data_IF_792628583185
#
_entry.id   IF_792628583185
#
_cell.length_a   1.000
_cell.length_b   1.000
_cell.length_c   1.000
_cell.angle_alpha   90.00
_cell.angle_beta   90.00
_cell.angle_gamma   90.00
#
_symmetry.space_group_name_H-M   'P 1'
#
loop_
_entity.id
_entity.type
_entity.pdbx_description
1 polymer ?
#
# COMPACT_ATOMS: atom_id res chain seq x y z
N UNK A 1 -17.75 -31.96 -2.20
CA UNK A 1 -18.33 -32.91 -1.15
C UNK A 1 -19.00 -31.15 -0.48
N UNK A 2 -20.35 -30.92 -0.29
CA UNK A 2 -21.17 -29.81 -0.01
C UNK A 2 -21.31 -30.41 1.63
N UNK A 3 -20.71 -30.22 2.52
CA UNK A 3 -20.26 -30.52 4.12
C UNK A 3 -21.82 -29.57 4.38
N UNK A 4 -23.16 -30.06 4.86
CA UNK A 4 -24.18 -29.44 5.01
C UNK A 4 -23.74 -29.18 6.68
N UNK A 5 -23.36 -28.38 7.16
CA UNK A 5 -23.55 -28.67 8.59
C UNK A 5 -24.53 -28.44 9.57
N UNK A 6 -25.04 -28.64 10.55
CA UNK A 6 -25.76 -28.74 11.60
C UNK A 6 -25.47 -26.81 12.16
N UNK A 7 -26.19 -26.30 12.75
CA UNK A 7 -25.21 -25.25 13.50
C UNK A 7 -24.89 -25.87 14.84
N UNK A 8 -25.33 -26.58 15.84
CA UNK A 8 -24.99 -27.43 16.55
C UNK A 8 -23.43 -28.13 16.12
N UNK A 9 -23.51 -28.70 15.34
CA UNK A 9 -22.01 -29.17 14.82
C UNK A 9 -20.90 -28.23 14.95
N UNK A 10 -21.36 -26.91 13.86
CA UNK A 10 -20.55 -25.75 13.72
C UNK A 10 -20.25 -25.02 15.37
N UNK A 11 -20.88 -25.13 15.93
CA UNK A 11 -21.05 -24.67 17.39
C UNK A 11 -19.74 -25.34 18.17
N UNK A 12 -19.83 -26.54 18.21
CA UNK A 12 -18.70 -27.26 18.86
C UNK A 12 -17.70 -27.29 18.32
N UNK A 13 -17.24 -26.79 16.95
CA UNK A 13 -16.22 -27.05 16.04
C UNK A 13 -15.56 -25.24 16.33
N UNK A 14 -16.37 -24.39 16.85
CA UNK A 14 -15.61 -23.09 17.16
C UNK A 14 -15.03 -23.46 18.49
N UNK A 15 -16.13 -24.07 19.34
CA UNK A 15 -15.91 -23.72 20.51
C UNK A 15 -13.99 -24.97 20.60
N UNK A 16 -14.07 -26.02 19.99
CA UNK A 16 -12.76 -26.23 20.08
C UNK A 16 -12.25 -25.45 19.93
N UNK A 17 -11.92 -24.42 18.82
CA UNK A 17 -10.96 -23.99 18.40
C UNK A 17 -10.48 -22.47 19.69
N UNK A 18 -9.12 -22.68 20.31
CA UNK A 18 -8.45 -22.13 21.00
C UNK A 18 -7.76 -21.10 20.28
N UNK A 19 -8.48 -19.46 20.17
CA UNK A 19 -7.30 -18.56 20.01
C UNK A 19 -7.08 -17.32 20.78
N UNK A 20 -5.74 -17.52 21.53
CA UNK A 20 -5.31 -16.71 22.12
C UNK A 20 -5.84 -15.38 21.67
N UNK A 21 -5.99 -14.37 23.28
CA UNK A 21 -6.53 -13.19 22.58
C UNK A 21 -5.27 -12.19 22.45
N UNK A 22 -4.02 -12.94 22.42
CA UNK A 22 -2.84 -12.36 22.15
C UNK A 22 -2.51 -11.58 20.51
N UNK A 23 -2.81 -12.64 20.21
CA UNK A 23 -2.99 -13.39 18.68
C UNK A 23 -3.86 -12.46 17.95
N UNK A 24 -5.12 -12.36 18.53
CA UNK A 24 -6.19 -11.38 17.93
C UNK A 24 -5.91 -10.15 18.33
N UNK A 25 -5.69 -9.57 19.49
CA UNK A 25 -4.91 -8.07 19.34
C UNK A 25 -3.84 -8.03 18.39
N UNK A 26 -2.74 -8.83 18.19
CA UNK A 26 -1.78 -8.72 17.25
C UNK A 26 -2.59 -8.40 15.51
N UNK A 27 -3.12 -9.39 15.22
CA UNK A 27 -3.74 -9.29 14.23
C UNK A 27 -4.65 -7.64 13.92
N UNK A 28 -5.53 -7.46 14.91
CA UNK A 28 -6.05 -5.80 14.86
C UNK A 28 -5.10 -4.93 14.79
N UNK A 29 -4.13 -5.32 15.57
CA UNK A 29 -3.35 -3.93 15.56
C UNK A 29 -2.83 -3.87 14.67
N UNK A 30 -1.93 -5.05 13.58
CA UNK A 30 -1.49 -5.23 12.04
C UNK A 30 -2.31 -4.41 11.00
N UNK A 31 -3.94 -4.44 11.31
CA UNK A 31 -4.86 -4.02 10.44
C UNK A 31 -4.65 -2.52 10.64
N UNK A 32 -5.25 -2.04 11.74
CA UNK A 32 -5.02 -0.55 12.10
C UNK A 32 -3.90 0.33 11.72
N UNK A 33 -3.10 -0.64 11.75
CA UNK A 33 -1.47 -0.27 10.88
C UNK A 33 -1.47 0.15 9.46
N UNK A 34 -1.33 -1.22 8.89
CA UNK A 34 -1.16 -1.42 7.67
C UNK A 34 -2.60 -0.39 6.51
N UNK A 35 -3.53 -0.27 7.50
CA UNK A 35 -4.69 0.74 6.54
C UNK A 35 -4.51 1.51 7.24
N UNK A 36 -3.65 2.29 8.22
CA UNK A 36 -3.13 3.64 8.38
C UNK A 36 -4.60 4.70 9.48
N UNK A 37 -5.01 3.61 10.11
CA UNK A 37 -6.04 4.27 11.23
C UNK A 37 -4.98 4.43 12.36
N UNK A 38 -4.37 5.77 11.75
CA UNK A 38 -3.67 6.11 13.12
C UNK A 38 -4.29 5.69 14.49
N UNK A 39 -4.85 6.62 14.96
CA UNK A 39 -5.68 7.09 15.82
C UNK A 39 -6.35 5.76 16.72
N UNK A 40 -7.21 4.69 16.14
CA UNK A 40 -7.41 3.48 16.49
C UNK A 40 -6.08 2.80 16.84
N UNK A 41 -5.16 2.68 16.12
CA UNK A 41 -3.49 2.01 16.74
C UNK A 41 -3.52 2.45 17.96
N UNK A 42 -3.48 3.82 18.45
CA UNK A 42 -3.12 4.15 19.81
C UNK A 42 -3.76 3.87 20.29
N UNK A 43 -5.46 4.35 20.51
CA UNK A 43 -6.20 3.59 21.43
C UNK A 43 -6.18 2.15 21.77
N UNK A 44 -6.08 1.30 20.41
CA UNK A 44 -6.01 0.01 20.79
C UNK A 44 -4.96 -0.21 21.80
N UNK A 45 -3.47 0.15 21.46
CA UNK A 45 -2.20 -0.09 21.74
C UNK A 45 -2.73 0.36 23.69
N UNK A 46 -3.20 1.28 24.03
CA UNK A 46 -3.62 1.72 25.50
C UNK A 46 -4.70 1.24 26.08
N UNK A 47 -4.96 0.20 25.52
CA UNK A 47 -6.30 -0.95 25.95
C UNK A 47 -5.73 -1.89 26.12
N UNK A 48 -5.36 -2.71 24.94
CA UNK A 48 -4.41 -4.01 25.00
C UNK A 48 -2.68 -4.11 25.03
N UNK A 49 -2.27 -3.14 25.56
CA UNK A 49 -1.06 -3.16 25.05
C UNK A 49 -0.34 -4.04 24.41
N UNK A 50 -0.80 -3.85 23.54
CA UNK A 50 -0.26 -4.48 22.13
C UNK A 50 0.67 -3.47 21.09
N UNK A 51 1.90 -3.71 21.24
CA UNK A 51 2.86 -2.74 19.98
C UNK A 51 2.82 -3.17 18.60
N UNK A 52 2.67 -2.00 17.95
CA UNK A 52 2.65 -2.92 16.41
C UNK A 52 3.99 -3.06 16.37
N UNK A 53 4.41 -3.60 15.10
CA UNK A 53 5.66 -3.83 14.67
C UNK A 53 6.21 -2.79 13.59
N UNK A 54 5.34 -1.73 12.98
CA UNK A 54 6.11 -0.29 13.01
C UNK A 54 5.91 0.56 13.90
N UNK A 55 6.71 1.65 13.64
CA UNK A 55 6.89 3.03 14.34
C UNK A 55 5.25 3.71 13.56
N UNK A 56 4.32 4.02 14.84
CA UNK A 56 3.41 4.54 14.51
C UNK A 56 3.29 5.90 13.89
N UNK A 57 4.07 6.91 14.45
CA UNK A 57 4.52 8.01 13.75
C UNK A 57 4.70 8.50 12.57
N UNK A 58 5.34 7.06 11.58
CA UNK A 58 5.52 7.01 10.16
C UNK A 58 3.98 6.55 9.67
N UNK A 59 2.78 5.95 10.01
CA UNK A 59 1.80 5.52 9.37
C UNK A 59 1.45 7.09 9.03
N UNK A 60 1.10 8.30 9.10
CA UNK A 60 0.96 9.51 8.60
C UNK A 60 1.51 9.61 7.63
N UNK A 61 2.58 9.79 7.49
CA UNK A 61 3.62 9.78 6.39
C UNK A 61 3.21 8.58 5.20
N UNK A 62 3.37 7.48 5.15
CA UNK A 62 2.58 6.35 4.26
C UNK A 62 1.43 6.66 4.37
N UNK A 63 0.99 6.90 4.60
CA UNK A 63 -0.65 7.67 3.99
C UNK A 63 -0.46 8.62 3.58
N UNK A 64 -0.11 9.54 3.21
CA UNK A 64 0.44 11.06 2.46
C UNK A 64 0.88 10.24 1.11
N UNK A 65 1.70 9.90 1.27
CA UNK A 65 2.63 8.99 0.00
C UNK A 65 1.43 8.05 -0.71
N UNK A 66 0.74 6.88 -0.25
CA UNK A 66 -0.46 6.91 -0.74
C UNK A 66 -1.21 7.48 -1.45
N UNK A 67 -1.87 8.19 -0.35
CA UNK A 67 -2.86 9.42 -0.79
C UNK A 67 -2.92 9.97 -2.41
N UNK A 68 -1.05 10.39 -2.20
CA UNK A 68 -1.10 11.07 -3.40
C UNK A 68 -0.72 10.77 -4.59
N UNK A 69 -0.42 8.88 -4.56
CA UNK A 69 -0.15 7.81 -5.52
C UNK A 69 -1.72 7.47 -6.16
N UNK A 70 -2.43 7.83 -5.03
CA UNK A 70 -4.01 7.23 -5.86
C UNK A 70 -4.53 8.59 -6.47
N UNK A 71 -4.41 9.72 -6.35
CA UNK A 71 -4.89 10.85 -6.85
C UNK A 71 -4.10 11.09 -7.95
N UNK A 72 -3.49 10.38 -8.23
CA UNK A 72 -2.48 10.56 -9.71
C UNK A 72 -1.26 11.61 -9.85
N UNK A 73 -1.11 12.17 -8.90
CA UNK A 73 -0.06 12.77 -8.68
C UNK A 73 1.40 12.27 -8.61
N UNK A 74 1.60 11.64 -9.32
CA UNK A 74 2.68 10.30 -9.36
C UNK A 74 4.28 11.52 -9.09
N UNK A 75 4.53 12.83 -10.03
CA UNK A 75 5.48 13.43 -9.40
C UNK A 75 5.56 13.91 -7.77
N UNK A 76 4.80 14.45 -7.60
CA UNK A 76 4.67 14.93 -5.79
C UNK A 76 4.83 13.78 -5.20
N UNK A 77 4.63 12.04 -5.73
CA UNK A 77 4.25 11.10 -4.43
C UNK A 77 6.02 10.86 -4.88
N UNK A 78 6.34 10.64 -5.71
CA UNK A 78 8.09 10.28 -6.28
C UNK A 78 8.96 11.58 -5.31
N UNK A 79 8.79 13.05 -5.12
CA UNK A 79 9.38 13.81 -3.93
C UNK A 79 9.09 12.78 -2.73
N UNK A 80 8.25 12.97 -2.12
CA UNK A 80 7.56 12.27 -0.57
C UNK A 80 8.09 11.55 -0.55
N UNK A 81 8.13 10.40 -1.84
CA UNK A 81 9.05 8.99 -1.15
C UNK A 81 10.29 9.22 -1.51
N UNK A 82 10.87 10.09 -2.04
CA UNK A 82 12.09 10.04 -1.78
C UNK A 82 12.77 11.06 -0.04
N UNK A 83 11.82 12.15 0.22
CA UNK A 83 11.93 12.76 1.16
C UNK A 83 12.14 12.00 2.74
N UNK A 84 10.86 10.73 2.17
CA UNK A 84 10.66 10.05 3.56
C UNK A 84 11.90 8.64 3.45
N UNK A 85 12.52 8.52 2.52
CA UNK A 85 13.40 7.30 2.36
C UNK A 85 13.97 7.64 1.11
N UNK A 86 15.34 8.47 1.41
CA UNK A 86 16.03 8.52 0.11
C UNK A 86 16.73 7.44 -1.38
N UNK A 87 16.74 6.30 -0.58
CA UNK A 87 17.23 4.80 -1.04
C UNK A 87 16.39 4.09 -1.70
N UNK A 88 14.90 4.35 -1.39
CA UNK A 88 14.01 3.73 -1.52
C UNK A 88 13.73 2.95 -3.64
N UNK A 89 14.11 4.43 -4.13
CA UNK A 89 14.04 4.03 -5.59
C UNK A 89 15.09 3.51 -5.88
N UNK A 90 16.56 3.31 -5.51
CA UNK A 90 17.60 2.65 -5.89
C UNK A 90 17.73 1.57 -5.33
N UNK A 91 16.93 0.89 -4.62
CA UNK A 91 16.77 0.13 -4.01
C UNK A 91 15.85 -1.14 -4.35
N UNK A 92 14.66 -0.42 -4.78
CA UNK A 92 13.59 -1.39 -5.90
C UNK A 92 13.17 -0.47 -6.91
N UNK A 93 14.48 -0.96 -8.35
CA UNK A 93 14.20 -0.24 -9.41
C UNK A 93 12.31 -0.85 -10.05
N UNK A 94 11.94 -1.56 -9.62
CA UNK A 94 10.54 -1.85 -10.06
C UNK A 94 9.15 -1.38 -9.48
N UNK A 95 9.45 -0.65 -8.68
CA UNK A 95 8.99 0.49 -7.65
C UNK A 95 8.76 1.82 -8.60
N UNK A 96 10.24 2.19 -9.17
CA UNK A 96 10.64 3.16 -9.54
C UNK A 96 9.46 2.86 -11.37
N UNK A 97 10.38 1.92 -11.82
CA UNK A 97 9.73 1.73 -13.22
C UNK A 97 7.63 1.72 -13.06
N UNK A 98 7.35 1.08 -11.82
CA UNK A 98 5.64 0.77 -11.85
C UNK A 98 5.03 2.69 -11.73
N UNK A 99 5.66 3.37 -10.61
CA UNK A 99 5.60 4.73 -10.60
C UNK A 99 5.65 5.47 -12.38
N UNK A 100 6.55 5.21 -12.76
CA UNK A 100 7.09 5.88 -14.21
C UNK A 100 5.88 5.21 -15.09
N UNK A 101 5.28 4.11 -14.95
CA UNK A 101 4.10 3.84 -15.85
C UNK A 101 2.75 4.37 -15.44
N UNK A 102 2.93 4.51 -14.37
CA UNK A 102 1.55 5.22 -13.17
C UNK A 102 1.36 6.90 -14.20
N UNK A 103 2.53 7.27 -13.61
CA UNK A 103 2.80 8.73 -14.51
C UNK A 103 2.23 8.93 -15.82
N UNK A 104 2.93 7.61 -17.15
CA UNK A 104 2.59 7.80 -18.08
C UNK A 104 1.04 7.76 -18.61
N UNK A 105 0.54 6.88 -17.55
CA UNK A 105 -1.15 6.46 -17.70
C UNK A 105 -1.76 7.93 -17.19
N UNK A 106 -1.84 8.66 -16.50
CA UNK A 106 -2.30 10.07 -15.77
C UNK A 106 -2.22 11.08 -17.34
N UNK A 107 -0.33 10.59 -17.44
CA UNK A 107 -0.34 11.94 -18.84
C UNK A 107 -1.46 11.56 -19.80
N UNK A 108 -1.72 10.27 -20.59
CA UNK A 108 -2.36 10.18 -21.49
C UNK A 108 -3.71 10.07 -20.90
N UNK A 109 -4.76 9.85 -19.55
CA UNK A 109 -5.53 10.48 -19.60
C UNK A 109 -6.09 11.50 -19.27
N UNK A 110 -5.49 12.88 -19.67
CA UNK A 110 -4.93 13.79 -19.42
C UNK A 110 -4.96 14.44 -20.78
N UNK A 111 -4.69 13.50 -21.84
CA UNK A 111 -4.68 13.94 -23.13
C UNK A 111 -3.54 15.21 -23.57
N UNK A 112 -2.37 15.51 -22.54
CA UNK A 112 -1.53 15.95 -23.33
C UNK A 112 0.00 15.82 -24.05
N UNK A 113 -0.42 15.63 -25.15
CA UNK A 113 0.54 14.78 -26.02
C UNK A 113 2.36 15.77 -25.77
N UNK A 114 2.50 16.79 -25.51
CA UNK A 114 3.46 17.42 -25.42
C UNK A 114 4.46 17.29 -23.98
N UNK A 115 3.35 17.29 -22.95
CA UNK A 115 4.15 16.48 -21.73
C UNK A 115 4.25 14.77 -21.89
N UNK A 116 3.90 14.34 -22.70
CA UNK A 116 3.92 12.52 -22.85
C UNK A 116 4.92 12.38 -23.70
N UNK A 117 5.66 13.36 -24.67
CA UNK A 117 6.87 13.76 -25.43
C UNK A 117 8.10 13.59 -24.82
N UNK A 118 7.64 15.09 -23.75
CA UNK A 118 9.26 15.67 -22.85
C UNK A 118 8.82 14.58 -22.12
N UNK A 119 7.92 13.30 -21.42
CA UNK A 119 8.37 12.46 -20.42
C UNK A 119 9.29 11.29 -21.14
N UNK A 120 9.21 11.08 -22.27
CA UNK A 120 9.46 10.42 -23.20
C UNK A 120 11.17 10.68 -23.29
N UNK A 121 11.47 11.57 -23.39
CA UNK A 121 12.61 12.16 -24.03
C UNK A 121 13.29 12.37 -22.67
N UNK A 122 13.15 12.67 -21.24
CA UNK A 122 13.63 12.17 -20.08
C UNK A 122 14.04 10.58 -19.48
N UNK A 123 12.73 10.32 -20.14
CA UNK A 123 13.20 8.90 -19.34
C UNK A 123 13.29 7.79 -20.49
N UNK A 124 13.43 7.92 -21.59
CA UNK A 124 13.20 7.37 -23.22
C UNK A 124 14.80 5.98 -22.89
N UNK A 125 15.85 6.20 -22.01
CA UNK A 125 16.50 4.92 -22.18
C UNK A 125 16.10 3.38 -21.59
N UNK A 126 14.86 4.07 -20.97
CA UNK A 126 13.97 2.84 -20.70
C UNK A 126 13.16 2.35 -21.60
N UNK A 127 13.81 2.00 -22.87
CA UNK A 127 12.88 1.48 -24.20
C UNK A 127 11.59 0.49 -23.64
N UNK A 128 11.35 -0.04 -22.64
CA UNK A 128 10.09 -0.93 -21.95
C UNK A 128 8.99 -0.26 -21.64
N UNK A 129 8.96 1.24 -21.71
CA UNK A 129 7.68 1.68 -20.89
C UNK A 129 6.02 1.38 -21.77
N UNK A 130 6.80 1.63 -23.12
CA UNK A 130 5.77 2.02 -24.25
C UNK A 130 5.01 0.75 -24.79
N UNK A 131 6.61 -0.42 -24.82
CA UNK A 131 6.12 -1.74 -25.60
C UNK A 131 4.75 -2.79 -24.82
N UNK A 132 4.93 -1.88 -23.02
CA UNK A 132 3.43 -2.65 -23.18
C UNK A 132 2.19 -2.04 -22.96
N UNK A 133 2.28 -1.22 -23.78
CA UNK A 133 0.99 -0.31 -24.30
C UNK A 133 0.40 -0.91 -25.55
N UNK A 134 1.05 -1.97 -26.06
CA UNK A 134 1.24 -2.23 -27.83
C UNK A 134 0.71 -3.69 -27.47
N UNK A 135 0.37 -4.52 -26.44
CA UNK A 135 -0.09 -5.69 -26.17
C UNK A 135 -1.36 -5.76 -25.56
#
# INVERSE_FOLDING_TARGET
MDKNFKIDEWERMLDDVKIEEEDLNRLVMNYLVVEGFKEAAIEFQKETKTKPDTNIDLIGERMEIRNTVNSGDIPQAIEKLNDFDPEVLDSDPKLYFHLQQQQLIELIKKGDINEILKFQNQNGQNQNLFLFLNN
#
